data_IF_824332805362
#
_entry.id   IF_824332805362
#
_cell.length_a   1.000
_cell.length_b   1.000
_cell.length_c   1.000
_cell.angle_alpha   90.00
_cell.angle_beta   90.00
_cell.angle_gamma   90.00
#
_symmetry.space_group_name_H-M   'P 1'
#
loop_
_entity.id
_entity.type
_entity.pdbx_description
1 polymer ?
#
# COMPACT_ATOMS: atom_id res chain seq x y z
N UNK A 1 -19.65 -7.78 9.77
CA UNK A 1 -18.97 -6.94 9.00
C UNK A 1 -18.80 -7.56 7.75
N UNK A 2 -19.28 -6.29 6.88
CA UNK A 2 -20.05 -7.47 5.88
C UNK A 2 -18.73 -6.93 4.77
N UNK A 3 -17.89 -7.55 4.09
CA UNK A 3 -16.66 -7.12 3.40
C UNK A 3 -16.68 -8.40 2.33
N UNK A 4 -18.18 -8.46 1.40
CA UNK A 4 -18.15 -9.32 0.51
C UNK A 4 -19.16 -8.64 -0.72
N UNK A 5 -19.25 -7.74 -1.21
CA UNK A 5 -20.16 -7.37 -2.40
C UNK A 5 -19.46 -6.46 -3.63
N UNK A 6 -17.80 -6.56 -4.02
CA UNK A 6 -17.73 -5.78 -5.10
C UNK A 6 -16.85 -6.69 -6.04
N UNK A 7 -16.22 -7.51 -6.00
CA UNK A 7 -15.35 -8.80 -6.80
C UNK A 7 -15.26 -8.03 -8.31
N UNK A 8 -16.08 -6.94 -8.85
CA UNK A 8 -15.51 -6.17 -10.13
C UNK A 8 -15.15 -5.25 -10.45
N UNK A 9 -14.13 -4.74 -9.25
CA UNK A 9 -13.75 -3.71 -9.52
C UNK A 9 -11.77 -3.23 -8.82
N UNK A 10 -11.45 -3.07 -9.55
CA UNK A 10 -10.01 -3.38 -9.43
C UNK A 10 -9.30 -2.66 -8.04
N UNK A 11 -9.57 -3.85 -7.15
CA UNK A 11 -8.68 -3.22 -5.61
C UNK A 11 -7.81 -3.09 -5.76
N UNK A 12 -6.77 -2.82 -6.99
CA UNK A 12 -5.34 -2.49 -6.92
C UNK A 12 -5.04 -1.14 -6.17
N UNK A 13 -5.66 -0.24 -5.80
CA UNK A 13 -6.41 1.18 -5.83
C UNK A 13 -5.61 1.15 -4.08
N UNK A 14 -6.39 -0.17 -3.57
CA UNK A 14 -6.66 -0.33 -1.79
C UNK A 14 -5.37 -0.65 -1.20
N UNK A 15 -4.46 -1.71 -1.94
CA UNK A 15 -3.07 -2.05 -2.28
C UNK A 15 -2.15 -0.66 -2.22
N UNK A 16 -2.26 0.20 -3.31
CA UNK A 16 -1.53 1.60 -3.20
C UNK A 16 -2.04 2.46 -2.20
N UNK A 17 -2.75 2.57 -1.77
CA UNK A 17 -3.59 3.17 -0.43
C UNK A 17 -3.20 2.91 0.75
N UNK A 18 -3.02 1.55 1.29
CA UNK A 18 -2.47 1.15 2.44
C UNK A 18 -1.01 1.07 1.86
N UNK A 19 -0.59 0.90 1.27
CA UNK A 19 1.09 0.84 1.04
C UNK A 19 1.75 2.47 1.40
N UNK A 20 0.88 3.29 1.10
CA UNK A 20 1.30 4.77 1.22
C UNK A 20 1.08 4.97 2.64
N UNK A 21 -0.20 4.68 3.48
CA UNK A 21 -0.41 4.77 4.74
C UNK A 21 0.08 4.15 5.52
N UNK A 22 0.40 3.12 5.69
CA UNK A 22 1.63 2.35 6.50
C UNK A 22 3.19 2.73 6.40
N UNK A 23 3.36 3.22 5.31
CA UNK A 23 4.66 3.54 4.79
C UNK A 23 5.33 5.20 5.68
N UNK A 24 3.99 5.50 5.07
CA UNK A 24 4.15 7.07 5.62
C UNK A 24 4.48 7.12 7.24
N UNK A 25 3.27 6.24 7.80
CA UNK A 25 3.04 6.27 8.92
C UNK A 25 3.97 5.65 10.16
N UNK A 26 4.95 4.95 9.48
CA UNK A 26 5.79 3.90 9.70
C UNK A 26 6.76 4.99 9.38
N UNK A 27 7.13 5.96 8.69
CA UNK A 27 8.78 6.70 8.25
C UNK A 27 8.47 8.09 9.46
N UNK A 28 6.89 8.51 9.91
CA UNK A 28 6.71 8.96 11.19
C UNK A 28 7.31 8.75 12.21
N UNK A 29 6.90 7.86 12.76
CA UNK A 29 6.97 7.21 13.60
C UNK A 29 8.49 6.88 14.38
N UNK A 30 8.98 6.52 12.94
CA UNK A 30 10.53 5.76 13.53
C UNK A 30 11.39 7.31 14.02
N UNK A 31 11.33 7.87 12.96
CA UNK A 31 12.53 9.50 13.01
C UNK A 31 11.73 10.60 14.04
N UNK A 32 10.40 10.47 13.57
CA UNK A 32 9.98 11.88 14.11
C UNK A 32 10.42 13.02 13.52
N UNK A 33 10.73 13.04 12.34
CA UNK A 33 11.18 13.57 11.32
C UNK A 33 10.84 13.93 9.50
N UNK A 34 10.00 15.05 9.58
CA UNK A 34 9.07 15.24 8.45
C UNK A 34 9.92 14.54 7.21
N UNK A 35 10.99 14.57 6.91
CA UNK A 35 11.78 14.45 5.39
C UNK A 35 11.94 12.62 5.44
N UNK A 36 11.65 12.07 7.03
CA UNK A 36 11.51 10.39 6.83
C UNK A 36 10.16 10.03 6.47
N UNK A 37 8.86 10.69 7.21
CA UNK A 37 7.82 10.38 6.31
C UNK A 37 7.84 10.48 4.95
N UNK A 38 7.93 11.46 4.11
CA UNK A 38 8.17 11.28 2.61
C UNK A 38 9.29 10.37 1.95
N UNK A 39 9.94 9.59 3.01
CA UNK A 39 10.72 8.48 2.58
C UNK A 39 9.99 7.39 2.63
N UNK A 40 9.32 7.22 4.16
CA UNK A 40 8.72 6.18 4.15
C UNK A 40 7.53 5.93 3.47
N UNK A 41 7.22 7.19 3.02
CA UNK A 41 5.84 6.89 2.21
C UNK A 41 6.25 6.12 1.07
N UNK A 42 7.30 6.89 -0.06
CA UNK A 42 7.64 6.42 -1.15
C UNK A 42 8.37 4.91 -0.67
N UNK A 43 8.90 4.04 0.21
CA UNK A 43 9.27 3.30 0.49
C UNK A 43 8.25 1.92 0.32
N UNK A 44 6.81 2.85 0.99
CA UNK A 44 5.95 2.14 1.64
C UNK A 44 4.59 1.84 0.16
N UNK A 45 5.03 2.95 -1.18
CA UNK A 45 4.46 2.45 -2.32
C UNK A 45 4.90 1.77 -3.16
N UNK A 46 6.70 1.87 -2.89
CA UNK A 46 7.71 0.62 -3.66
C UNK A 46 6.76 -0.97 -2.91
N UNK A 47 6.82 -0.88 -2.17
CA UNK A 47 6.04 -2.25 -1.28
C UNK A 47 5.08 -2.68 -1.80
N UNK A 48 4.25 -1.81 -1.57
CA UNK A 48 2.38 -1.91 -2.56
C UNK A 48 2.92 -2.04 -4.00
N UNK A 49 3.54 -1.24 -4.37
CA UNK A 49 4.02 -2.37 -6.29
C UNK A 49 4.66 -3.09 -6.12
N UNK A 50 5.23 -3.72 -5.46
CA UNK A 50 6.00 -4.83 -5.59
C UNK A 50 5.09 -5.98 -5.08
N UNK A 51 4.09 -5.62 -4.43
CA UNK A 51 3.12 -6.92 -3.71
C UNK A 51 2.03 -6.54 -4.68
N UNK A 52 1.48 -5.97 -5.32
CA UNK A 52 0.71 -5.81 -6.29
C UNK A 52 1.13 -7.09 -7.70
N UNK A 53 2.44 -6.73 -7.47
CA UNK A 53 3.24 -7.04 -9.16
C UNK A 53 3.39 -8.75 -8.93
N UNK A 54 3.90 -9.36 -7.64
CA UNK A 54 4.55 -10.47 -7.14
C UNK A 54 3.31 -11.05 -6.38
N UNK A 55 2.01 -10.79 -5.69
CA UNK A 55 1.05 -11.43 -5.32
C UNK A 55 -0.32 -11.44 -5.82
N UNK A 56 -0.28 -10.29 -6.68
CA UNK A 56 -1.95 -9.61 -7.18
C UNK A 56 -1.84 -10.19 -8.68
N UNK A 57 -0.92 -10.18 -9.39
CA UNK A 57 -0.32 -10.37 -10.71
C UNK A 57 -0.74 -11.92 -11.08
N UNK A 58 -0.34 -12.94 -10.16
CA UNK A 58 -0.54 -13.78 -10.54
C UNK A 58 -1.97 -14.49 -10.04
N UNK A 59 -2.91 -13.61 -9.89
CA UNK A 59 -4.49 -14.17 -9.98
C UNK A 59 -5.06 -13.59 -11.58
N UNK A 60 -4.61 -14.23 -12.45
CA UNK A 60 -5.56 -14.41 -13.69
C UNK A 60 -7.01 -15.25 -13.37
N UNK A 61 -8.00 -14.17 -13.58
CA UNK A 61 -9.05 -15.07 -13.53
C UNK A 61 -9.61 -15.35 -14.86
#
# INVERSE_FOLDING_TARGET
MSVQENSSNNFNWLYYALGLFFGVLTGAIITQNYIFALLGGVFGLLSAGLFLNAIVKGRKY
#
